data_IF_001675338087
#
_entry.id   IF_001675338087
#
_cell.length_a   1.000
_cell.length_b   1.000
_cell.length_c   1.000
_cell.angle_alpha   90.00
_cell.angle_beta   90.00
_cell.angle_gamma   90.00
#
_symmetry.space_group_name_H-M   'P 1'
#
loop_
_entity.id
_entity.type
_entity.pdbx_description
1 polymer ?
#
# COMPACT_ATOMS: atom_id res chain seq x y z
N UNK A 1 4.02 12.25 -26.98
CA UNK A 1 3.53 12.93 -25.80
C UNK A 1 1.93 11.91 -25.80
N UNK A 2 1.15 11.67 -27.28
CA UNK A 2 0.02 10.75 -26.89
C UNK A 2 0.15 9.52 -26.39
N UNK A 3 1.42 8.93 -26.85
CA UNK A 3 1.45 7.28 -26.06
C UNK A 3 1.59 7.16 -25.27
N UNK A 4 2.49 8.46 -23.86
CA UNK A 4 2.73 8.16 -22.86
C UNK A 4 1.15 8.64 -21.77
N UNK A 5 0.77 9.50 -22.55
CA UNK A 5 -0.88 9.79 -21.96
C UNK A 5 -1.94 8.91 -21.76
N UNK A 6 -1.77 7.99 -23.04
CA UNK A 6 -2.44 6.61 -23.62
C UNK A 6 -1.82 5.48 -22.15
N UNK A 7 -0.47 5.67 -21.80
CA UNK A 7 -0.43 4.82 -20.79
C UNK A 7 -0.92 5.20 -19.61
N UNK A 8 -0.76 6.79 -19.00
CA UNK A 8 -1.10 7.29 -17.85
C UNK A 8 -2.67 6.91 -17.82
N UNK A 9 -3.14 6.95 -19.02
CA UNK A 9 -4.86 6.44 -19.03
C UNK A 9 -5.23 5.12 -18.59
N UNK A 10 -4.25 4.27 -19.02
CA UNK A 10 -4.50 2.99 -18.36
C UNK A 10 -4.57 2.45 -17.10
N UNK A 11 -3.19 3.26 -16.42
CA UNK A 11 -2.71 3.13 -15.33
C UNK A 11 -3.35 3.78 -14.46
N UNK A 12 -4.38 4.94 -14.79
CA UNK A 12 -5.41 5.53 -13.81
C UNK A 12 -6.60 4.52 -13.77
N UNK A 13 -7.11 3.85 -14.75
CA UNK A 13 -8.05 2.56 -15.05
C UNK A 13 -7.83 2.12 -14.00
N UNK A 14 -6.27 1.01 -14.01
CA UNK A 14 -6.13 0.32 -13.35
C UNK A 14 -6.28 0.13 -11.90
N UNK A 15 -5.22 1.66 -11.31
CA UNK A 15 -5.65 2.42 -9.86
C UNK A 15 -7.05 2.33 -9.79
N UNK A 16 -7.92 3.24 -10.55
CA UNK A 16 -9.62 2.82 -9.90
C UNK A 16 -9.77 1.69 -9.20
N UNK A 17 -9.66 0.63 -10.41
CA UNK A 17 -10.30 -0.31 -10.14
C UNK A 17 -9.55 -1.11 -8.87
N UNK A 18 -8.16 -1.01 -8.39
CA UNK A 18 -7.70 -1.16 -7.33
C UNK A 18 -7.73 -1.02 -5.96
N UNK A 19 -8.59 0.77 -6.33
CA UNK A 19 -8.77 1.42 -4.97
C UNK A 19 -10.84 0.93 -4.72
N UNK A 20 -11.29 0.84 -5.86
CA UNK A 20 -12.67 0.32 -5.64
C UNK A 20 -12.72 -1.34 -4.42
N UNK A 21 -11.60 -1.86 -5.23
CA UNK A 21 -11.74 -3.59 -5.01
C UNK A 21 -11.06 -3.12 -3.01
N UNK A 22 -10.02 -2.37 -2.81
CA UNK A 22 -9.73 -1.70 -1.38
C UNK A 22 -10.79 -1.05 -0.41
N UNK A 23 -11.47 -0.29 -1.45
CA UNK A 23 -12.72 0.22 -0.60
C UNK A 23 -13.48 -0.62 -0.11
N UNK A 24 -13.89 -1.47 -1.11
CA UNK A 24 -15.11 -2.57 -0.51
C UNK A 24 -14.36 -2.93 0.77
N UNK A 25 -13.01 -4.15 0.60
CA UNK A 25 -12.70 -4.91 1.70
C UNK A 25 -12.52 -3.64 2.91
N UNK A 26 -12.33 -2.34 2.54
CA UNK A 26 -11.94 -1.51 3.96
C UNK A 26 -13.30 -1.49 4.35
N UNK A 27 -14.55 -1.26 3.67
CA UNK A 27 -16.29 -0.85 4.46
C UNK A 27 -16.38 -2.24 4.87
N UNK A 28 -16.28 -3.67 4.50
CA UNK A 28 -16.41 -5.15 4.91
C UNK A 28 -15.25 -5.43 6.15
N UNK A 29 -14.11 -5.06 6.28
CA UNK A 29 -13.26 -4.75 7.55
C UNK A 29 -14.13 -3.96 8.55
N UNK A 30 -14.86 -2.62 8.29
CA UNK A 30 -15.35 -1.80 9.09
C UNK A 30 -16.82 -2.68 9.99
N UNK A 31 -17.14 -2.92 8.51
CA UNK A 31 -18.49 -3.49 9.04
C UNK A 31 -18.72 -4.74 10.12
N UNK A 32 -17.45 -5.22 9.90
CA UNK A 32 -17.34 -6.57 10.58
C UNK A 32 -16.56 -6.25 12.53
N UNK A 33 -16.00 -5.17 12.11
CA UNK A 33 -15.42 -4.50 13.61
C UNK A 33 -16.73 -4.21 14.36
N UNK A 34 -17.88 -3.00 13.93
CA UNK A 34 -18.82 -2.94 14.20
C UNK A 34 -20.12 -3.91 14.31
N UNK A 35 -19.85 -5.36 14.41
CA UNK A 35 -20.49 -6.55 14.72
C UNK A 35 -21.49 -6.99 13.44
N UNK A 36 -21.28 -5.99 12.33
CA UNK A 36 -22.77 -6.17 11.41
C UNK A 36 -22.48 -7.30 10.68
N UNK A 37 -21.18 -7.90 10.53
CA UNK A 37 -20.87 -9.19 9.92
C UNK A 37 -20.34 -9.67 10.59
N UNK A 38 -20.62 -11.49 10.43
CA UNK A 38 -19.51 -12.07 11.65
C UNK A 38 -18.58 -12.73 10.35
N UNK A 39 -17.63 -12.04 10.13
CA UNK A 39 -16.46 -12.82 8.86
C UNK A 39 -15.34 -13.64 9.67
N UNK A 40 -15.58 -13.62 10.96
CA UNK A 40 -14.43 -14.70 11.55
C UNK A 40 -14.82 -15.70 12.47
N UNK A 41 -14.60 -16.94 12.28
CA UNK A 41 -14.55 -17.87 13.76
C UNK A 41 -14.13 -17.62 14.62
N UNK A 42 -14.83 -17.19 15.65
CA UNK A 42 -14.56 -17.22 17.26
C UNK A 42 -13.80 -17.81 17.91
N UNK A 43 -12.42 -18.78 17.50
CA UNK A 43 -11.53 -19.27 17.92
C UNK A 43 -10.60 -18.54 18.65
N UNK A 44 -10.00 -17.90 19.14
CA UNK A 44 -8.79 -17.26 19.85
C UNK A 44 -8.85 -16.38 20.74
N UNK A 45 -8.03 -15.67 21.42
CA UNK A 45 -7.54 -14.72 22.58
C UNK A 45 -8.08 -13.34 21.73
N UNK A 46 -9.34 -12.61 22.28
CA UNK A 46 -10.06 -11.79 21.51
C UNK A 46 -9.29 -10.44 21.51
N UNK A 47 -8.29 -10.50 22.30
CA UNK A 47 -7.62 -8.78 22.34
C UNK A 47 -6.32 -9.20 21.14
N UNK A 48 -6.11 -9.95 20.67
CA UNK A 48 -4.97 -10.23 19.97
C UNK A 48 -5.80 -9.82 18.27
N UNK A 49 -6.64 -10.66 17.94
CA UNK A 49 -7.70 -10.26 16.64
C UNK A 49 -8.12 -8.86 17.18
N UNK A 50 -8.22 -8.42 17.62
CA UNK A 50 -9.22 -6.61 17.89
C UNK A 50 -7.71 -5.90 17.57
N UNK A 51 -6.39 -5.84 17.76
CA UNK A 51 -5.68 -5.12 17.67
C UNK A 51 -5.00 -5.82 16.50
N UNK A 52 -5.00 -6.74 15.97
CA UNK A 52 -4.75 -7.18 14.47
C UNK A 52 -5.51 -6.25 13.31
N UNK A 53 -6.68 -6.42 13.36
CA UNK A 53 -7.85 -5.83 12.52
C UNK A 53 -7.47 -4.49 12.65
N UNK A 54 -7.52 -3.57 13.98
CA UNK A 54 -7.33 -2.34 13.82
C UNK A 54 -6.13 -1.83 12.80
N UNK A 55 -4.70 -2.36 12.93
CA UNK A 55 -3.60 -2.27 12.24
C UNK A 55 -4.18 -2.58 10.79
N UNK A 56 -4.91 -4.06 10.29
CA UNK A 56 -5.06 -4.15 9.34
C UNK A 56 -5.84 -2.84 8.10
N UNK A 57 -7.41 -2.53 9.20
CA UNK A 57 -7.79 -1.62 9.18
C UNK A 57 -6.85 -0.03 8.66
N UNK A 58 -6.36 0.05 9.60
CA UNK A 58 -5.42 1.53 9.79
C UNK A 58 -4.18 1.59 8.09
N UNK A 59 -3.59 0.25 8.33
CA UNK A 59 -2.88 0.39 6.97
C UNK A 59 -3.71 0.33 5.39
N UNK A 60 -4.96 -0.51 5.26
CA UNK A 60 -5.34 -0.28 4.20
C UNK A 60 -6.35 1.34 4.00
N UNK A 61 -6.64 2.01 4.97
CA UNK A 61 -7.19 3.57 5.06
C UNK A 61 -5.82 4.27 4.35
N UNK A 62 -4.57 4.05 4.69
CA UNK A 62 -3.48 4.58 4.67
C UNK A 62 -3.01 4.39 3.23
N UNK A 63 -2.78 3.30 3.11
CA UNK A 63 -2.43 2.95 1.45
C UNK A 63 -4.08 3.29 0.38
N UNK A 64 -4.96 3.02 1.13
CA UNK A 64 -6.16 3.90 -0.02
C UNK A 64 -6.00 5.53 0.18
N UNK A 65 -5.93 6.39 1.01
CA UNK A 65 -5.49 7.76 0.61
C UNK A 65 -3.94 8.08 -0.15
N UNK A 66 -3.28 7.29 -0.30
CA UNK A 66 -1.91 7.58 -0.82
C UNK A 66 -2.23 7.35 -2.66
N UNK A 67 -3.35 5.96 -3.12
CA UNK A 67 -3.41 5.53 -4.32
C UNK A 67 -4.82 6.81 -4.79
N UNK A 68 -5.62 7.18 -3.85
CA UNK A 68 -6.48 8.21 -4.62
C UNK A 68 -5.62 9.55 -4.65
N UNK A 69 -4.86 9.93 -3.88
CA UNK A 69 -3.24 11.11 -4.08
C UNK A 69 -3.18 10.98 -5.28
N UNK A 70 -2.49 9.68 -5.54
CA UNK A 70 -1.87 9.63 -7.04
C UNK A 70 -2.59 9.32 -8.05
N UNK A 71 -3.94 8.96 -8.33
CA UNK A 71 -4.96 9.10 -9.39
C UNK A 71 -5.79 10.76 -9.44
N UNK A 72 -5.50 11.51 -8.23
CA UNK A 72 -5.65 13.12 -8.42
C UNK A 72 -4.85 13.68 -9.40
N UNK A 73 -3.37 13.32 -8.39
CA UNK A 73 -2.49 13.95 -9.11
C UNK A 73 -1.95 13.40 -10.50
N UNK A 74 -2.30 12.37 -11.05
CA UNK A 74 -2.48 12.05 -12.60
C UNK A 74 -3.45 12.53 -13.27
N UNK A 75 -4.44 12.72 -12.89
CA UNK A 75 -5.72 13.41 -13.60
C UNK A 75 -5.93 14.79 -13.99
N UNK A 76 -5.00 15.66 -12.56
CA UNK A 76 -4.64 17.01 -12.94
C UNK A 76 -3.70 17.18 -14.03
N UNK A 77 -2.40 15.74 -13.88
CA UNK A 77 -1.76 16.66 -14.99
C UNK A 77 -2.26 15.85 -16.32
N UNK A 78 -3.22 14.68 -16.24
CA UNK A 78 -3.46 14.73 -17.62
C UNK A 78 -4.26 15.83 -18.64
N UNK A 79 -4.93 16.85 -17.49
CA UNK A 79 -5.81 18.16 -18.15
C UNK A 79 -5.02 18.96 -18.18
N UNK A 80 -3.45 19.23 -17.99
CA UNK A 80 -2.85 20.87 -18.40
C UNK A 80 -1.56 19.78 -18.67
N UNK A 81 -1.47 20.02 -20.29
CA UNK A 81 0.00 19.82 -21.27
C UNK A 81 1.29 20.32 -20.10
N UNK A 82 1.11 21.02 -19.63
CA UNK A 82 2.49 22.12 -18.96
C UNK A 82 2.85 21.28 -18.02
N UNK A 83 1.82 20.03 -17.26
CA UNK A 83 1.98 19.52 -15.74
C UNK A 83 2.27 18.14 -16.42
N UNK A 84 1.84 18.13 -17.58
CA UNK A 84 2.13 16.27 -18.23
C UNK A 84 3.46 16.43 -18.87
N UNK A 85 3.78 17.64 -18.77
CA UNK A 85 5.06 17.57 -19.51
C UNK A 85 6.22 17.18 -18.72
N UNK A 86 5.83 17.82 -17.34
CA UNK A 86 6.49 17.94 -15.94
C UNK A 86 6.73 16.57 -15.46
N UNK A 87 5.44 16.04 -15.24
CA UNK A 87 5.45 14.70 -14.68
C UNK A 87 6.17 13.69 -15.67
N UNK A 88 5.85 13.79 -16.96
CA UNK A 88 6.71 12.92 -17.74
C UNK A 88 8.68 13.10 -17.44
N UNK A 89 9.31 14.23 -17.55
CA UNK A 89 10.08 14.37 -17.58
C UNK A 89 11.01 14.25 -15.99
N UNK A 90 9.71 14.44 -14.99
CA UNK A 90 10.18 13.92 -13.34
C UNK A 90 10.66 12.43 -13.42
N UNK A 91 9.47 11.63 -14.04
CA UNK A 91 9.76 9.81 -14.54
C UNK A 91 10.60 9.16 -15.21
N UNK A 92 11.21 10.12 -16.25
CA UNK A 92 11.99 9.77 -17.60
C UNK A 92 13.57 10.41 -17.11
N UNK A 93 13.49 11.41 -16.20
CA UNK A 93 15.14 11.62 -15.57
C UNK A 93 15.85 10.54 -15.01
N UNK A 94 17.15 10.49 -15.71
CA UNK A 94 18.02 9.31 -15.02
C UNK A 94 18.73 9.41 -13.64
N UNK A 95 18.58 10.67 -13.41
CA UNK A 95 18.66 10.69 -12.06
C UNK A 95 17.98 10.54 -10.94
N UNK A 96 16.71 10.70 -11.18
CA UNK A 96 15.65 11.00 -10.37
C UNK A 96 15.17 9.70 -10.86
N UNK A 97 15.26 8.40 -11.70
CA UNK A 97 15.36 7.15 -11.59
C UNK A 97 16.64 6.60 -10.38
N UNK A 98 17.47 6.79 -10.87
CA UNK A 98 18.88 6.17 -9.93
C UNK A 98 18.49 6.53 -8.94
N UNK A 99 18.08 8.08 -8.34
CA UNK A 99 17.68 7.74 -6.32
C UNK A 99 16.56 6.90 -5.87
N UNK A 100 15.54 6.94 -7.28
CA UNK A 100 14.05 5.71 -6.65
C UNK A 100 14.75 4.48 -6.54
N UNK A 101 15.69 4.33 -7.34
CA UNK A 101 16.24 2.78 -7.43
C UNK A 101 16.94 2.45 -6.29
N UNK A 102 17.90 3.46 -5.35
CA UNK A 102 18.91 3.42 -4.64
C UNK A 102 18.18 3.68 -3.65
N UNK A 103 16.86 4.51 -3.24
CA UNK A 103 16.20 4.39 -2.05
C UNK A 103 15.37 3.41 -1.96
N UNK A 104 14.78 2.98 -3.01
CA UNK A 104 14.40 1.44 -2.94
C UNK A 104 15.22 0.52 -2.45
N UNK A 105 16.29 0.31 -2.76
CA UNK A 105 17.40 -0.70 -2.78
C UNK A 105 17.62 -1.02 -0.98
N UNK A 106 18.03 0.21 -0.70
CA UNK A 106 17.74 1.23 0.68
C UNK A 106 17.36 0.56 1.69
N UNK A 107 15.91 1.02 1.07
CA UNK A 107 14.74 0.60 2.12
C UNK A 107 14.50 -0.73 2.47
N UNK A 108 14.60 -1.81 1.28
CA UNK A 108 14.45 -3.32 0.79
C UNK A 108 15.58 -3.52 2.04
N UNK A 109 16.48 -3.29 1.79
CA UNK A 109 17.94 -4.41 2.95
C UNK A 109 17.63 -3.45 4.19
N UNK A 110 17.14 -2.63 4.55
CA UNK A 110 17.04 -1.89 6.28
C UNK A 110 15.43 -3.11 6.76
N UNK A 111 14.40 -3.37 5.83
CA UNK A 111 13.28 -3.59 6.32
C UNK A 111 13.75 -5.40 6.33
N UNK A 112 15.04 -5.93 5.32
CA UNK A 112 15.08 -7.17 5.71
C UNK A 112 15.70 -7.84 6.54
N UNK A 113 16.74 -6.48 6.87
CA UNK A 113 17.87 -6.76 8.29
C UNK A 113 16.50 -6.66 9.71
N UNK A 114 16.08 -5.12 9.38
CA UNK A 114 15.28 -5.48 10.73
C UNK A 114 14.09 -6.32 11.03
N UNK A 115 13.44 -6.60 9.97
CA UNK A 115 12.84 -8.06 9.79
C UNK A 115 13.09 -9.32 10.15
N UNK A 116 14.64 -9.70 9.86
CA UNK A 116 15.30 -10.66 10.09
C UNK A 116 15.42 -10.95 11.95
N UNK A 117 16.09 -9.20 11.90
CA UNK A 117 16.22 -9.42 13.81
C UNK A 117 15.18 -9.73 14.68
N UNK A 118 14.29 -8.69 13.96
CA UNK A 118 12.56 -8.94 14.96
C UNK A 118 12.40 -10.12 14.79
N UNK A 119 12.60 -11.06 13.58
CA UNK A 119 11.92 -12.55 13.44
C UNK A 119 12.67 -13.56 14.70
N UNK A 120 14.21 -13.43 14.48
CA UNK A 120 14.99 -14.29 15.62
C UNK A 120 14.97 -13.81 17.08
N UNK A 121 14.19 -12.42 17.06
CA UNK A 121 13.98 -11.98 19.08
C UNK A 121 13.06 -12.64 19.25
N UNK A 122 11.80 -12.72 18.48
CA UNK A 122 10.21 -12.61 18.17
C UNK A 122 10.36 -14.14 18.38
N UNK A 123 11.30 -15.17 17.71
CA UNK A 123 11.48 -16.24 17.79
C UNK A 123 11.96 -17.12 19.79
N UNK A 124 12.82 -16.47 20.02
CA UNK A 124 12.68 -16.42 21.98
C UNK A 124 11.46 -16.69 22.73
N UNK A 125 10.51 -15.78 22.12
CA UNK A 125 9.03 -15.50 23.01
C UNK A 125 8.11 -16.18 23.01
N UNK A 126 7.80 -16.11 21.42
CA UNK A 126 6.71 -16.99 20.44
C UNK A 126 6.94 -17.59 19.17
N UNK A 127 7.35 -18.65 18.59
CA UNK A 127 7.52 -19.61 17.25
C UNK A 127 6.35 -18.57 16.81
N UNK A 128 5.11 -18.92 16.92
CA UNK A 128 4.57 -18.57 15.67
C UNK A 128 4.64 -16.81 15.54
N UNK A 129 4.59 -15.78 15.96
CA UNK A 129 5.03 -14.80 15.92
C UNK A 129 6.37 -14.47 15.30
N UNK A 130 7.03 -15.35 15.54
CA UNK A 130 8.36 -15.08 14.73
C UNK A 130 8.49 -15.86 13.24
N UNK A 131 7.61 -16.98 12.87
CA UNK A 131 7.41 -17.97 11.68
C UNK A 131 6.36 -16.40 10.72
N UNK A 132 5.44 -15.73 11.65
CA UNK A 132 4.84 -14.45 11.15
C UNK A 132 5.46 -13.27 9.93
N UNK A 133 6.82 -13.19 10.75
CA UNK A 133 7.63 -11.98 10.81
C UNK A 133 8.78 -12.17 9.26
N UNK A 134 8.86 -13.58 9.05
CA UNK A 134 9.50 -13.95 8.23
C UNK A 134 9.09 -14.62 6.88
#
# INVERSE_FOLDING_TARGET
METYKEKLKKQNILLSVCIAILAVFSVLGFAAEAGLIALTPTAGDSHWHSQWRGFISGASMGVLALMLFGLIRNLRAMKDEKKLKKLYIQIHDERTAQLFHNARSAAMSVFLNVGLIAAIVTGYFNATVSITIL
#
